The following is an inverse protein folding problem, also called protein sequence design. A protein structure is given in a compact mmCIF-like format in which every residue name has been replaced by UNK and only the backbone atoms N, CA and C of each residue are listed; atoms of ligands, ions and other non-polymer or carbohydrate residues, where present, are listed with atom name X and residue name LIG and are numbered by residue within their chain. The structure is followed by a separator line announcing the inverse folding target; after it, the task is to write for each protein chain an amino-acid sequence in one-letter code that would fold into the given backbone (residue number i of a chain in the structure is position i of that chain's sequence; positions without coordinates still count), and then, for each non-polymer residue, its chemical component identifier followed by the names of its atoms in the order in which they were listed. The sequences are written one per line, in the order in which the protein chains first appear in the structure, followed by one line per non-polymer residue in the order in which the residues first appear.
data_IF_395546137985
#
_entry.id   IF_395546137985
#
_cell.length_a   1.000
_cell.length_b   1.000
_cell.length_c   1.000
_cell.angle_alpha   90.00
_cell.angle_beta   90.00
_cell.angle_gamma   90.00
#
_symmetry.space_group_name_H-M   'P 1'
#
loop_
_entity.id
_entity.type
_entity.pdbx_description
1 polymer ?
#
# COMPACT_ATOMS: atom_id res chain seq x y z
N UNK A 1 53.37 16.40 -22.91
CA UNK A 1 52.42 15.02 -22.13
C UNK A 1 51.40 14.78 -22.91
N UNK A 2 51.30 13.50 -24.19
CA UNK A 2 50.13 13.70 -24.69
C UNK A 2 49.20 12.64 -24.30
N UNK A 3 47.77 13.36 -24.02
CA UNK A 3 47.01 12.54 -23.12
C UNK A 3 46.46 11.41 -24.12
N UNK A 4 46.53 10.02 -24.11
CA UNK A 4 45.97 9.53 -24.96
C UNK A 4 44.69 9.33 -24.88
N UNK A 5 43.62 9.52 -26.62
CA UNK A 5 42.24 9.90 -26.49
C UNK A 5 41.68 8.17 -26.01
N UNK A 6 42.01 7.59 -26.22
CA UNK A 6 41.65 6.06 -26.03
C UNK A 6 40.98 5.82 -24.01
N UNK A 7 41.81 6.74 -23.29
CA UNK A 7 42.17 6.63 -22.06
C UNK A 7 41.28 7.85 -21.34
N UNK A 8 40.18 8.94 -22.01
CA UNK A 8 39.76 9.52 -21.75
C UNK A 8 38.10 9.27 -21.91
N UNK A 9 37.94 8.63 -23.07
CA UNK A 9 36.63 7.84 -23.55
C UNK A 9 36.40 6.70 -22.33
N UNK A 10 37.30 5.62 -22.47
CA UNK A 10 37.00 4.75 -21.17
C UNK A 10 36.65 5.18 -20.05
N UNK A 11 37.11 6.27 -19.20
CA UNK A 11 37.05 7.50 -18.28
C UNK A 11 35.89 7.89 -18.30
N UNK A 12 35.23 8.44 -19.38
CA UNK A 12 33.95 8.75 -19.58
C UNK A 12 33.10 7.73 -19.95
N UNK A 13 33.01 6.55 -20.21
CA UNK A 13 31.77 5.67 -20.61
C UNK A 13 31.98 5.61 -18.76
N UNK A 14 33.09 5.54 -18.04
CA UNK A 14 32.43 4.70 -16.63
C UNK A 14 31.71 5.37 -16.19
N UNK A 15 32.23 6.86 -16.04
CA UNK A 15 31.31 7.68 -15.39
C UNK A 15 29.77 7.94 -16.08
N UNK A 16 29.88 7.70 -17.10
CA UNK A 16 28.37 7.58 -17.58
C UNK A 16 27.47 6.58 -17.24
N UNK A 17 28.23 5.46 -16.84
CA UNK A 17 27.25 4.15 -16.55
C UNK A 17 27.33 4.54 -14.99
N UNK A 18 28.31 4.73 -14.51
CA UNK A 18 28.20 5.09 -12.77
C UNK A 18 26.67 6.08 -12.77
N UNK A 19 27.37 7.55 -13.03
CA UNK A 19 25.72 8.41 -13.36
C UNK A 19 24.71 7.82 -13.27
N UNK A 20 24.29 6.99 -13.98
CA UNK A 20 22.90 6.07 -14.60
C UNK A 20 22.59 4.98 -13.81
N UNK A 21 23.88 4.41 -13.08
CA UNK A 21 22.85 3.36 -11.95
C UNK A 21 22.72 4.32 -10.62
N UNK A 22 22.87 5.50 -10.67
CA UNK A 22 22.51 6.17 -9.58
C UNK A 22 20.91 6.53 -9.42
N UNK A 23 20.63 6.94 -10.84
CA UNK A 23 19.47 7.23 -10.72
C UNK A 23 18.51 6.35 -11.42
N UNK A 24 19.00 4.87 -11.32
CA UNK A 24 17.97 3.73 -11.06
C UNK A 24 17.45 2.75 -9.86
N UNK A 25 18.17 3.67 -8.97
CA UNK A 25 18.44 3.32 -7.45
C UNK A 25 17.28 4.86 -7.03
N UNK A 26 16.25 5.06 -7.39
CA UNK A 26 15.16 6.10 -7.43
C UNK A 26 14.35 4.98 -6.47
N UNK A 27 14.78 4.72 -5.34
CA UNK A 27 13.92 3.88 -4.04
C UNK A 27 12.65 4.47 -4.11
N UNK A 28 11.93 3.39 -4.91
CA UNK A 28 10.14 2.97 -4.62
C UNK A 28 9.69 2.97 -3.28
N UNK A 29 9.73 4.41 -2.68
CA UNK A 29 9.84 4.87 -1.12
C UNK A 29 8.14 4.07 -0.54
N UNK A 30 7.82 2.62 -0.80
CA UNK A 30 6.61 2.44 0.03
C UNK A 30 6.46 2.54 1.04
N UNK A 31 5.73 3.06 1.69
CA UNK A 31 5.07 3.50 3.21
C UNK A 31 4.42 1.85 3.52
N UNK A 32 4.66 0.88 4.37
CA UNK A 32 3.39 0.02 4.37
C UNK A 32 2.68 -0.04 6.25
N UNK A 33 1.35 -0.27 5.63
CA UNK A 33 0.27 0.41 7.23
C UNK A 33 -0.13 -1.39 7.26
N UNK A 34 0.02 -2.11 8.57
CA UNK A 34 -0.62 -3.22 9.15
C UNK A 34 -1.43 -3.23 10.16
N UNK A 35 -2.37 -4.08 10.16
CA UNK A 35 -3.66 -4.29 11.47
C UNK A 35 -4.14 -5.54 11.35
N UNK A 36 -4.36 -5.99 12.37
CA UNK A 36 -4.32 -8.00 12.46
C UNK A 36 -5.59 -7.91 13.68
N UNK A 37 -6.91 -8.07 13.88
CA UNK A 37 -7.51 -8.35 14.60
C UNK A 37 -8.27 -9.85 14.34
N UNK A 38 -8.82 -10.61 15.14
CA UNK A 38 -9.59 -11.93 15.28
C UNK A 38 -9.89 -12.03 13.93
N UNK A 39 -10.78 -10.99 12.82
CA UNK A 39 -11.33 -11.35 11.89
C UNK A 39 -10.79 -10.99 10.63
N UNK A 40 -9.77 -9.74 11.19
CA UNK A 40 -9.34 -9.37 9.74
C UNK A 40 -7.79 -9.39 9.59
N UNK A 41 -7.48 -9.30 8.55
CA UNK A 41 -5.71 -8.77 8.41
C UNK A 41 -5.47 -7.76 7.31
N UNK A 42 -5.24 -6.55 7.71
CA UNK A 42 -5.70 -5.38 6.61
C UNK A 42 -4.06 -4.73 6.14
N UNK A 43 -3.40 -4.47 5.19
CA UNK A 43 -2.72 -3.81 4.56
C UNK A 43 -3.11 -2.85 3.71
N UNK A 44 -2.33 -1.59 4.36
CA UNK A 44 -2.21 -0.47 3.07
C UNK A 44 -0.73 0.01 3.02
N UNK A 45 -0.22 0.11 1.59
CA UNK A 45 0.48 0.24 0.98
C UNK A 45 0.77 1.22 0.18
N UNK A 46 1.78 2.47 0.59
CA UNK A 46 1.38 3.96 -0.01
C UNK A 46 2.41 4.18 -0.92
N UNK A 47 2.67 4.02 -2.34
CA UNK A 47 3.33 3.94 -2.85
C UNK A 47 3.38 5.66 -3.50
N UNK A 48 4.68 6.40 -3.27
CA UNK A 48 4.91 7.42 -3.26
C UNK A 48 3.25 8.50 -2.87
N UNK A 49 3.47 9.59 -3.17
CA UNK A 49 2.29 10.56 -2.68
C UNK A 49 0.80 10.15 -3.39
N UNK A 50 0.92 9.57 -4.38
CA UNK A 50 -0.06 9.12 -5.45
C UNK A 50 -0.65 7.64 -5.48
N UNK A 51 -0.18 6.93 -5.14
CA UNK A 51 -0.61 5.74 -5.45
C UNK A 51 -0.65 4.85 -3.64
N UNK A 52 -1.77 4.68 -3.50
CA UNK A 52 -2.23 3.95 -1.88
C UNK A 52 -2.90 2.34 -2.74
N UNK A 53 -2.97 0.96 -2.04
CA UNK A 53 -3.34 -0.27 -2.39
C UNK A 53 -3.78 -0.42 -1.14
N UNK A 54 -5.01 -0.79 -0.95
CA UNK A 54 -5.46 -1.65 0.20
C UNK A 54 -5.72 -2.65 -0.02
N UNK A 55 -5.59 -3.55 0.76
CA UNK A 55 -5.51 -5.43 1.25
C UNK A 55 -6.70 -5.80 2.30
N UNK A 56 -7.53 -6.34 2.16
CA UNK A 56 -8.08 -6.88 3.19
C UNK A 56 -8.16 -8.04 3.41
N UNK A 57 -7.90 -8.98 4.44
CA UNK A 57 -8.19 -10.74 4.28
C UNK A 57 -8.97 -10.95 5.22
N UNK A 58 -10.12 -11.62 5.05
CA UNK A 58 -11.41 -12.34 5.89
C UNK A 58 -10.29 -13.63 6.84
N UNK A 59 -10.05 -13.56 8.01
CA UNK A 59 -9.27 -14.66 8.87
C UNK A 59 -10.07 -15.25 9.98
N UNK A 60 -11.82 -14.80 9.93
CA UNK A 60 -12.04 -15.05 11.02
C UNK A 60 -12.77 -16.73 10.75
N UNK A 61 -13.62 -17.13 11.89
CA UNK A 61 -14.13 -18.28 11.54
C UNK A 61 -15.52 -18.35 11.58
N UNK A 62 -15.95 -17.08 11.22
CA UNK A 62 -17.15 -17.38 10.47
C UNK A 62 -17.54 -18.59 9.12
N UNK A 63 -18.53 -19.44 9.65
CA UNK A 63 -18.76 -20.38 8.48
C UNK A 63 -20.16 -20.74 7.65
N UNK A 64 -20.53 -19.59 8.03
CA UNK A 64 -21.69 -18.73 7.09
C UNK A 64 -21.40 -18.10 5.82
N UNK A 65 -22.47 -18.07 4.81
CA UNK A 65 -21.87 -17.26 3.43
C UNK A 65 -22.04 -15.97 4.03
N UNK A 66 -21.15 -14.70 4.29
CA UNK A 66 -20.89 -13.41 4.16
C UNK A 66 -21.77 -12.86 3.25
N UNK A 67 -22.05 -11.81 2.92
CA UNK A 67 -23.09 -11.56 1.83
C UNK A 67 -22.70 -9.76 1.29
N UNK A 68 -22.22 -9.16 2.50
CA UNK A 68 -22.04 -7.56 2.28
C UNK A 68 -20.48 -7.11 2.67
N UNK A 69 -19.57 -6.58 1.92
CA UNK A 69 -18.39 -5.78 2.29
C UNK A 69 -18.60 -4.74 2.50
N UNK A 70 -18.11 -3.61 3.62
CA UNK A 70 -17.77 -2.52 3.55
C UNK A 70 -16.58 -1.92 3.73
N UNK A 71 -15.59 -0.96 3.57
CA UNK A 71 -14.64 -0.18 4.37
C UNK A 71 -14.64 1.22 4.06
N UNK A 72 -13.91 1.69 5.15
CA UNK A 72 -13.67 3.29 4.94
C UNK A 72 -12.67 3.15 5.75
N UNK A 73 -11.32 4.36 5.23
CA UNK A 73 -10.24 4.90 6.03
C UNK A 73 -10.38 6.25 7.00
N UNK A 74 -10.06 6.43 7.87
CA UNK A 74 -9.70 7.74 8.41
C UNK A 74 -8.36 8.33 7.95
N UNK A 75 -8.38 9.55 7.41
CA UNK A 75 -7.06 10.13 7.17
C UNK A 75 -6.99 10.33 5.59
N UNK A 76 -7.69 9.91 4.90
CA UNK A 76 -7.93 10.06 3.32
C UNK A 76 -8.97 11.31 3.45
N UNK A 77 -8.23 12.58 2.78
CA UNK A 77 -9.36 13.65 2.10
C UNK A 77 -10.22 13.20 0.77
N UNK A 78 -10.09 11.77 0.14
CA UNK A 78 -11.05 11.92 -0.66
C UNK A 78 -10.98 10.06 -0.72
N UNK A 79 -12.42 9.66 -0.95
CA UNK A 79 -12.86 8.37 -1.11
C UNK A 79 -11.77 6.96 -0.90
N UNK A 80 -11.27 6.88 0.14
CA UNK A 80 -10.62 5.79 0.34
C UNK A 80 -11.80 4.73 1.15
N UNK A 81 -12.96 4.34 0.57
CA UNK A 81 -14.05 3.58 0.91
C UNK A 81 -14.44 2.84 -0.41
N UNK A 82 -14.97 1.64 0.19
CA UNK A 82 -15.98 0.69 -1.06
C UNK A 82 -16.30 -0.40 -0.47
N UNK A 83 -17.23 -0.93 -1.41
CA UNK A 83 -18.09 -1.95 -1.07
C UNK A 83 -18.34 -3.24 -1.55
N UNK A 84 -18.27 -4.51 -1.39
CA UNK A 84 -18.30 -5.07 -2.15
C UNK A 84 -19.37 -6.17 -2.13
N UNK A 85 -20.28 -6.99 -2.72
CA UNK A 85 -21.60 -7.77 -2.64
C UNK A 85 -20.46 -9.21 -3.01
N UNK A 86 -20.46 -10.09 -2.28
CA UNK A 86 -19.93 -11.31 -2.97
C UNK A 86 -19.68 -12.32 -1.80
N UNK A 87 -19.77 -13.58 -1.43
CA UNK A 87 -19.21 -14.56 -0.81
C UNK A 87 -17.87 -14.38 -0.18
N UNK A 88 -17.84 -14.22 1.00
CA UNK A 88 -16.95 -13.95 1.35
C UNK A 88 -15.96 -15.30 2.49
N UNK A 89 -15.37 -16.10 2.08
CA UNK A 89 -14.69 -17.19 3.45
C UNK A 89 -13.56 -16.82 3.71
N UNK A 90 -13.06 -17.81 4.78
CA UNK A 90 -11.88 -17.67 5.52
C UNK A 90 -11.10 -17.78 4.36
N UNK A 91 -10.12 -16.70 4.50
CA UNK A 91 -9.25 -16.59 3.17
C UNK A 91 -9.38 -16.04 2.28
N UNK A 92 -10.19 -15.35 2.03
CA UNK A 92 -10.30 -14.15 0.89
C UNK A 92 -9.94 -12.81 1.27
N UNK A 93 -9.52 -12.93 0.16
CA UNK A 93 -9.06 -11.68 -0.14
C UNK A 93 -9.34 -10.35 -0.94
N UNK A 94 -9.65 -9.57 -1.04
CA UNK A 94 -9.93 -8.12 -1.21
C UNK A 94 -8.97 -6.95 -1.70
N UNK A 95 -8.55 -6.51 -2.50
CA UNK A 95 -7.67 -5.42 -2.90
C UNK A 95 -8.27 -4.35 -3.81
N UNK A 96 -7.82 -3.36 -3.25
CA UNK A 96 -8.63 -1.76 -4.28
C UNK A 96 -7.27 -1.12 -4.23
N UNK A 97 -6.61 -0.96 -5.14
CA UNK A 97 -5.76 0.36 -5.56
C UNK A 97 -6.28 1.34 -6.41
N UNK A 98 -5.97 2.84 -5.49
CA UNK A 98 -6.40 3.89 -5.42
C UNK A 98 -5.08 4.89 -6.13
N UNK A 99 -5.70 6.01 -7.15
CA UNK A 99 -4.64 6.86 -7.71
C UNK A 99 -4.95 8.05 -7.41
N UNK A 100 -4.03 8.95 -6.86
CA UNK A 100 -4.65 10.35 -6.52
C UNK A 100 -4.76 10.70 -4.78
N UNK A 101 -4.96 9.86 -3.90
CA UNK A 101 -5.64 10.26 -2.52
C UNK A 101 -4.45 10.70 -2.01
N UNK A 102 -4.37 11.87 -1.67
CA UNK A 102 -3.85 12.60 -0.44
C UNK A 102 -4.37 11.65 1.01
N UNK A 103 -3.65 10.73 1.84
CA UNK A 103 -3.34 9.71 2.66
C UNK A 103 -2.55 10.75 3.40
N UNK A 104 -3.30 10.98 4.87
CA UNK A 104 -2.67 11.51 5.84
C UNK A 104 -2.72 10.54 7.35
N UNK A 105 -1.79 10.37 7.68
CA UNK A 105 -1.83 9.31 9.35
C UNK A 105 -2.31 10.28 10.21
N UNK A 106 -2.79 9.93 11.50
CA UNK A 106 -2.94 10.43 12.20
C UNK A 106 -1.41 10.97 12.88
N UNK A 107 -1.98 11.90 13.85
CA UNK A 107 -0.84 12.82 15.51
C UNK A 107 0.17 11.29 15.89
N UNK A 108 -0.28 10.41 15.82
CA UNK A 108 0.46 8.60 16.02
C UNK A 108 1.32 8.44 15.00
N UNK A 109 0.77 8.71 13.49
CA UNK A 109 1.52 8.09 12.13
C UNK A 109 0.60 6.81 12.38
N UNK A 110 -0.40 6.64 12.67
CA UNK A 110 -1.59 5.66 12.30
C UNK A 110 -2.20 5.92 11.29
N UNK A 111 -3.14 4.89 10.83
CA UNK A 111 -4.41 4.80 10.16
C UNK A 111 -5.47 4.16 10.70
N UNK A 112 -6.70 4.65 10.90
CA UNK A 112 -7.72 4.02 11.54
C UNK A 112 -8.79 3.26 10.25
N UNK A 113 -8.95 2.03 9.95
CA UNK A 113 -9.94 1.51 8.97
C UNK A 113 -11.50 1.07 10.06
N UNK A 114 -12.41 1.19 9.23
CA UNK A 114 -13.44 0.90 9.89
C UNK A 114 -14.23 -0.31 8.58
N UNK A 115 -14.03 -1.57 8.85
CA UNK A 115 -14.61 -2.61 7.99
C UNK A 115 -16.13 -3.34 8.55
N UNK A 116 -17.02 -3.02 7.64
CA UNK A 116 -18.56 -3.44 7.70
C UNK A 116 -18.44 -4.61 7.37
N UNK A 117 -19.20 -5.92 7.89
CA UNK A 117 -19.36 -7.15 7.12
C UNK A 117 -20.60 -7.47 7.61
N UNK A 118 -22.13 -7.69 6.87
CA UNK A 118 -23.22 -8.02 6.99
C UNK A 118 -23.55 -7.16 8.14
N UNK A 119 -23.38 -5.75 8.19
CA UNK A 119 -23.83 -4.99 8.83
C UNK A 119 -22.69 -5.14 10.30
N UNK A 120 -22.30 -5.96 10.88
CA UNK A 120 -21.09 -5.96 12.14
C UNK A 120 -19.68 -4.73 11.49
N UNK A 121 -20.11 -4.46 12.64
CA UNK A 121 -18.65 -3.15 12.44
C UNK A 121 -17.25 -3.66 13.20
N UNK A 122 -16.07 -3.58 12.55
CA UNK A 122 -14.69 -3.51 13.12
C UNK A 122 -14.24 -2.35 13.11
N UNK A 123 -13.26 -2.23 13.64
CA UNK A 123 -12.26 -0.91 13.86
C UNK A 123 -10.89 -1.50 13.93
N UNK A 124 -10.16 -1.50 13.26
CA UNK A 124 -8.56 -1.73 12.95
C UNK A 124 -7.60 -0.36 12.94
N UNK A 125 -6.78 -0.60 14.07
CA UNK A 125 -5.69 0.73 13.87
C UNK A 125 -4.31 -0.30 12.96
N UNK A 126 -4.11 1.05 11.85
CA UNK A 126 -2.65 0.60 10.77
C UNK A 126 -1.84 0.98 11.29
N UNK A 127 -0.60 0.33 11.66
CA UNK A 127 0.82 0.84 12.01
C UNK A 127 1.60 0.29 11.20
N UNK A 128 2.98 1.40 10.88
CA UNK A 128 3.52 1.09 9.79
C UNK A 128 4.69 -0.78 10.60
#
# INVERSE_FOLDING_TARGET
MRINRAYVLSVAILFIVLVSSVFVYKSNNSNIYKGVSENWRVSLTINNKDISTISCEYIGKRTDTINNFEYKLAGASNYFSGSEQGEWTSGYRYEKSNSNNNLTPNENNEFIITLTLDGETEKLILKK
#
